data_IF_786662533741
#
_entry.id   IF_786662533741
#
_cell.length_a   1.000
_cell.length_b   1.000
_cell.length_c   1.000
_cell.angle_alpha   90.00
_cell.angle_beta   90.00
_cell.angle_gamma   90.00
#
_symmetry.space_group_name_H-M   'P 1'
#
loop_
_entity.id
_entity.type
_entity.pdbx_description
1 polymer ?
#
# COMPACT_ATOMS: atom_id res chain seq x y z
N UNK A 1 -70.96 -35.81 -52.91
CA UNK A 1 -71.99 -36.28 -52.32
C UNK A 1 -71.82 -37.21 -51.39
N UNK A 2 -72.86 -36.53 -50.07
CA UNK A 2 -72.92 -37.49 -48.65
C UNK A 2 -72.15 -37.85 -47.71
N UNK A 3 -72.41 -37.31 -46.94
CA UNK A 3 -72.61 -37.62 -45.20
C UNK A 3 -72.37 -39.10 -44.91
N UNK A 4 -71.80 -39.73 -43.92
CA UNK A 4 -72.32 -40.02 -42.69
C UNK A 4 -71.29 -40.88 -41.79
N UNK A 5 -71.49 -40.10 -40.28
CA UNK A 5 -71.60 -40.72 -39.06
C UNK A 5 -70.35 -42.04 -38.82
N UNK A 6 -69.87 -41.20 -37.69
CA UNK A 6 -69.70 -41.61 -36.32
C UNK A 6 -69.65 -43.09 -35.80
N UNK A 7 -68.45 -43.93 -35.03
CA UNK A 7 -68.73 -44.90 -33.96
C UNK A 7 -68.14 -44.29 -33.19
N UNK A 8 -68.51 -44.29 -31.64
CA UNK A 8 -67.91 -44.28 -30.15
C UNK A 8 -67.36 -45.62 -29.66
N UNK A 9 -66.75 -45.66 -28.62
CA UNK A 9 -66.47 -46.90 -28.00
C UNK A 9 -64.18 -46.74 -28.09
N UNK A 10 -64.09 -47.33 -26.97
CA UNK A 10 -64.00 -47.23 -25.49
C UNK A 10 -63.12 -47.22 -24.81
N UNK A 11 -62.93 -47.43 -23.76
CA UNK A 11 -61.73 -47.20 -22.50
C UNK A 11 -60.84 -49.07 -23.15
N UNK A 12 -59.53 -48.56 -22.48
CA UNK A 12 -58.71 -49.92 -22.41
C UNK A 12 -57.49 -49.77 -21.62
N UNK A 13 -57.41 -49.78 -20.17
CA UNK A 13 -56.19 -48.61 -18.99
C UNK A 13 -54.91 -49.78 -19.36
N UNK A 14 -54.27 -48.69 -19.28
CA UNK A 14 -52.51 -48.68 -19.00
C UNK A 14 -52.14 -48.88 -17.46
N UNK A 15 -52.01 -50.05 -17.15
CA UNK A 15 -51.44 -50.59 -15.76
C UNK A 15 -50.15 -49.73 -15.67
N UNK A 16 -50.14 -48.78 -15.25
CA UNK A 16 -48.45 -48.44 -14.22
C UNK A 16 -48.52 -48.18 -12.91
N UNK A 17 -47.96 -49.44 -12.67
CA UNK A 17 -47.35 -49.20 -11.07
C UNK A 17 -46.55 -47.91 -10.91
N UNK A 18 -46.90 -47.24 -9.50
CA UNK A 18 -46.03 -46.53 -8.92
C UNK A 18 -45.04 -47.49 -8.25
N UNK A 19 -43.87 -46.31 -8.46
CA UNK A 19 -42.21 -46.40 -8.13
C UNK A 19 -42.35 -45.69 -7.07
N UNK A 20 -42.07 -45.98 -5.92
CA UNK A 20 -42.23 -45.64 -4.40
C UNK A 20 -41.12 -44.25 -4.35
N UNK A 21 -41.28 -43.03 -4.13
CA UNK A 21 -40.95 -42.21 -3.85
C UNK A 21 -40.37 -42.34 -2.98
N UNK A 22 -38.56 -41.88 -2.54
CA UNK A 22 -38.08 -41.88 -1.38
C UNK A 22 -38.33 -40.94 -0.64
N UNK A 23 -38.75 -41.37 0.43
CA UNK A 23 -39.66 -40.48 1.95
C UNK A 23 -38.61 -39.25 2.34
N UNK A 24 -39.00 -38.44 2.83
CA UNK A 24 -38.36 -37.24 3.28
C UNK A 24 -37.58 -37.47 4.05
N UNK A 25 -37.54 -38.60 5.21
CA UNK A 25 -37.10 -38.97 6.51
C UNK A 25 -35.56 -39.32 6.44
N UNK A 26 -35.77 -40.38 4.14
CA UNK A 26 -34.24 -41.15 3.92
C UNK A 26 -33.67 -39.95 3.22
N UNK A 27 -34.42 -38.94 2.47
CA UNK A 27 -33.64 -37.68 2.06
C UNK A 27 -32.98 -36.98 2.82
N UNK A 28 -32.82 -37.25 4.09
CA UNK A 28 -32.49 -36.26 5.51
C UNK A 28 -31.23 -37.18 5.64
N UNK A 29 -31.86 -38.01 5.76
CA UNK A 29 -30.76 -38.93 6.03
C UNK A 29 -29.42 -39.40 5.44
N UNK A 30 -29.57 -39.32 3.96
CA UNK A 30 -28.48 -39.24 3.00
C UNK A 30 -28.20 -37.97 2.90
N UNK A 31 -28.64 -36.84 3.08
CA UNK A 31 -28.24 -35.66 3.36
C UNK A 31 -27.43 -35.31 4.30
N UNK A 32 -27.73 -36.03 5.26
CA UNK A 32 -26.52 -35.68 6.97
C UNK A 32 -25.75 -36.91 6.48
N UNK A 33 -25.73 -38.51 5.86
CA UNK A 33 -24.63 -39.13 5.35
C UNK A 33 -23.46 -38.12 4.56
N UNK A 34 -23.94 -37.66 3.49
CA UNK A 34 -23.26 -36.84 2.78
C UNK A 34 -22.09 -35.73 3.12
N UNK A 35 -22.78 -34.97 4.48
CA UNK A 35 -22.04 -34.48 4.96
C UNK A 35 -21.21 -34.41 5.85
N UNK A 36 -21.57 -35.80 6.39
CA UNK A 36 -20.07 -36.67 7.55
C UNK A 36 -19.07 -37.03 6.52
N UNK A 37 -19.64 -37.68 5.31
CA UNK A 37 -18.75 -38.06 4.15
C UNK A 37 -17.72 -36.88 3.93
N UNK A 38 -18.22 -35.94 3.72
CA UNK A 38 -17.72 -34.91 2.82
C UNK A 38 -16.49 -34.22 4.12
N UNK A 39 -17.00 -33.85 5.61
CA UNK A 39 -16.60 -33.69 6.87
C UNK A 39 -15.02 -34.29 6.80
N UNK A 40 -15.46 -35.84 6.76
CA UNK A 40 -14.33 -36.45 6.84
C UNK A 40 -13.48 -36.99 6.02
N UNK A 41 -14.14 -36.57 4.52
CA UNK A 41 -12.79 -36.34 2.99
C UNK A 41 -12.12 -35.53 3.51
N UNK A 42 -13.02 -34.04 3.83
CA UNK A 42 -12.09 -32.46 4.07
C UNK A 42 -10.72 -32.78 5.21
N UNK A 43 -11.37 -33.49 6.52
CA UNK A 43 -10.14 -33.86 7.22
C UNK A 43 -9.10 -35.08 7.27
N UNK A 44 -9.24 -35.36 6.38
CA UNK A 44 -8.31 -36.44 5.67
C UNK A 44 -7.37 -35.99 4.33
N UNK A 45 -8.40 -34.94 3.57
CA UNK A 45 -7.52 -34.34 2.93
C UNK A 45 -6.65 -33.15 3.44
N UNK A 46 -7.47 -32.48 4.56
CA UNK A 46 -6.17 -31.30 4.93
C UNK A 46 -5.10 -32.07 5.84
N UNK A 47 -5.40 -33.26 6.33
CA UNK A 47 -4.06 -34.00 6.76
C UNK A 47 -3.04 -34.45 5.94
N UNK A 48 -3.04 -35.07 4.73
CA UNK A 48 -2.34 -35.65 4.09
C UNK A 48 -2.13 -34.34 2.68
N UNK A 49 -3.01 -33.52 2.06
CA UNK A 49 -2.55 -32.21 1.51
C UNK A 49 -1.55 -31.02 2.22
N UNK A 50 -1.24 -31.34 3.43
CA UNK A 50 -0.32 -30.76 4.56
C UNK A 50 0.58 -31.65 4.42
N UNK A 51 1.09 -32.59 3.73
CA UNK A 51 2.68 -33.25 3.62
C UNK A 51 3.30 -32.06 3.22
N UNK A 52 4.08 -31.40 4.22
CA UNK A 52 5.19 -30.60 4.04
C UNK A 52 6.01 -31.26 3.19
N UNK A 53 5.70 -31.04 1.47
CA UNK A 53 7.13 -30.43 0.62
C UNK A 53 7.67 -30.07 1.45
N UNK A 54 9.12 -30.91 1.52
CA UNK A 54 10.16 -30.43 2.00
C UNK A 54 10.64 -30.04 0.61
N UNK A 55 10.48 -28.89 0.68
CA UNK A 55 10.97 -27.61 0.21
C UNK A 55 12.52 -27.04 0.34
N UNK A 56 13.15 -28.27 -0.23
CA UNK A 56 14.65 -28.42 -0.62
C UNK A 56 14.70 -27.64 -1.87
N UNK A 57 15.30 -26.23 -1.73
CA UNK A 57 15.29 -25.68 -2.99
C UNK A 57 15.64 -26.51 -4.00
N UNK A 58 14.86 -25.93 -5.45
CA UNK A 58 15.61 -27.17 -6.48
C UNK A 58 17.18 -26.37 -6.55
N UNK A 59 17.76 -27.75 -6.65
CA UNK A 59 19.33 -27.89 -6.60
C UNK A 59 19.46 -27.01 -7.79
N UNK A 60 19.90 -25.73 -7.77
CA UNK A 60 20.29 -24.97 -9.27
C UNK A 60 21.82 -25.57 -8.93
N UNK A 61 22.20 -26.69 -10.64
CA UNK A 61 23.16 -26.82 -10.26
C UNK A 61 24.16 -25.69 -11.29
N UNK A 62 25.23 -25.67 -10.39
CA UNK A 62 26.42 -24.53 -10.59
C UNK A 62 25.82 -23.09 -9.90
N UNK A 63 24.49 -22.63 -9.17
CA UNK A 63 25.07 -21.58 -8.38
C UNK A 63 26.07 -21.91 -7.08
N UNK A 64 26.99 -21.74 -6.60
CA UNK A 64 27.79 -22.22 -5.44
C UNK A 64 27.65 -22.31 -4.48
N UNK A 65 27.10 -23.52 -3.67
CA UNK A 65 26.84 -23.70 -2.52
C UNK A 65 27.37 -22.93 -1.24
N UNK A 66 28.54 -21.98 -1.33
CA UNK A 66 29.57 -21.21 -1.07
C UNK A 66 28.69 -20.06 -0.26
N UNK A 67 27.92 -19.47 -1.34
CA UNK A 67 27.02 -18.48 -1.34
C UNK A 67 26.12 -18.68 -0.30
N UNK A 68 25.53 -19.35 -0.33
CA UNK A 68 24.57 -19.76 0.75
C UNK A 68 25.32 -20.91 2.14
N UNK A 69 26.44 -20.21 2.43
CA UNK A 69 27.24 -20.78 4.37
C UNK A 69 26.31 -19.20 4.75
N UNK A 70 25.16 -19.88 5.44
CA UNK A 70 25.26 -19.56 6.94
C UNK A 70 26.44 -18.87 7.53
N UNK A 71 26.00 -17.44 7.50
CA UNK A 71 26.98 -16.70 8.66
C UNK A 71 27.31 -17.13 10.13
N UNK A 72 28.61 -17.88 10.23
CA UNK A 72 28.86 -18.20 10.95
C UNK A 72 28.03 -18.22 12.16
N UNK A 73 27.05 -19.40 12.72
CA UNK A 73 26.14 -19.17 14.03
C UNK A 73 26.79 -18.31 15.20
N UNK A 74 28.34 -18.58 15.44
CA UNK A 74 28.72 -18.02 16.47
C UNK A 74 29.17 -16.73 16.49
N UNK A 75 29.41 -16.08 15.28
CA UNK A 75 29.82 -14.66 14.38
C UNK A 75 27.97 -14.16 14.53
N UNK A 76 27.54 -14.35 14.01
CA UNK A 76 25.92 -13.95 13.88
C UNK A 76 25.25 -13.52 15.36
N UNK A 77 25.32 -14.79 16.33
CA UNK A 77 25.35 -14.34 17.58
C UNK A 77 25.95 -13.44 18.52
N UNK A 78 27.17 -13.34 18.08
CA UNK A 78 28.33 -11.86 18.80
C UNK A 78 27.69 -10.96 17.98
N UNK A 79 27.37 -10.53 17.14
CA UNK A 79 26.85 -9.26 16.11
C UNK A 79 25.42 -8.76 16.91
N UNK A 80 24.50 -10.23 17.28
CA UNK A 80 23.23 -9.89 17.96
C UNK A 80 23.33 -9.30 19.38
N UNK A 81 24.61 -9.92 20.04
CA UNK A 81 24.22 -9.98 21.05
C UNK A 81 25.43 -8.50 21.81
N UNK A 82 25.93 -7.85 20.47
CA UNK A 82 26.79 -6.46 20.45
C UNK A 82 25.62 -5.45 20.28
N UNK A 83 24.49 -5.34 19.49
CA UNK A 83 23.03 -4.81 19.07
C UNK A 83 22.55 -3.91 20.77
N UNK A 84 23.23 -3.06 20.88
CA UNK A 84 22.58 -2.64 22.53
C UNK A 84 21.48 -1.11 22.01
N UNK A 85 19.98 -1.57 23.16
CA UNK A 85 19.05 -0.56 22.42
C UNK A 85 18.85 0.34 22.88
N UNK A 86 20.55 0.99 24.24
CA UNK A 86 20.30 2.80 24.92
C UNK A 86 21.55 3.21 23.97
N UNK A 87 21.99 1.92 22.95
CA UNK A 87 23.00 3.09 22.10
C UNK A 87 22.00 3.52 20.78
N UNK A 88 21.23 2.65 20.43
CA UNK A 88 20.10 3.53 19.01
C UNK A 88 19.29 4.37 19.83
N UNK A 89 18.89 4.36 20.99
CA UNK A 89 17.71 5.24 21.40
C UNK A 89 18.89 6.64 21.27
N UNK A 90 20.35 6.39 21.64
CA UNK A 90 21.12 7.70 22.20
C UNK A 90 21.81 8.55 20.46
N UNK A 91 22.09 7.30 19.54
CA UNK A 91 22.01 8.25 18.31
C UNK A 91 21.09 8.42 17.80
N UNK A 92 19.53 7.88 17.80
CA UNK A 92 18.22 8.76 17.32
C UNK A 92 18.10 9.88 18.33
N UNK A 93 18.08 10.15 19.62
CA UNK A 93 18.54 11.47 20.11
C UNK A 93 18.84 12.62 19.58
N UNK A 94 20.79 12.28 19.20
CA UNK A 94 21.64 13.04 18.48
C UNK A 94 21.01 13.70 17.29
N UNK A 95 20.53 12.54 16.50
CA UNK A 95 20.52 12.62 14.73
C UNK A 95 19.56 13.26 14.83
N UNK A 96 18.54 13.38 15.50
CA UNK A 96 17.02 14.03 15.58
C UNK A 96 16.78 14.88 16.17
N UNK A 97 18.26 15.57 17.23
CA UNK A 97 18.09 16.88 17.80
C UNK A 97 17.72 18.23 17.21
N UNK A 98 18.07 18.52 15.69
CA UNK A 98 17.56 19.29 14.87
C UNK A 98 17.58 19.31 13.74
N UNK A 99 16.64 20.22 12.48
CA UNK A 99 16.41 20.04 11.19
C UNK A 99 17.71 19.75 10.99
N UNK A 100 17.82 18.62 9.35
CA UNK A 100 19.12 18.28 9.06
C UNK A 100 18.58 18.05 7.46
N UNK A 101 17.62 19.07 6.93
CA UNK A 101 17.40 19.08 5.25
C UNK A 101 18.81 18.70 4.66
N UNK A 102 18.48 18.22 3.49
CA UNK A 102 19.75 17.61 2.72
C UNK A 102 20.76 19.51 2.03
N UNK A 103 22.12 18.99 2.30
CA UNK A 103 22.26 20.27 1.84
C UNK A 103 22.38 21.43 2.61
N UNK A 104 22.18 21.51 3.99
CA UNK A 104 22.04 22.30 5.00
C UNK A 104 23.25 22.18 5.69
N UNK A 105 23.31 22.69 6.84
CA UNK A 105 24.70 22.71 7.93
C UNK A 105 24.51 21.91 8.47
N UNK A 106 23.79 21.67 8.95
CA UNK A 106 23.20 20.45 10.01
C UNK A 106 23.65 19.20 9.23
N UNK A 107 23.12 19.02 8.29
CA UNK A 107 23.31 17.73 7.32
C UNK A 107 24.77 16.95 7.22
N UNK A 108 25.51 18.34 7.16
CA UNK A 108 26.69 18.11 6.74
C UNK A 108 27.71 17.88 8.02
N UNK A 109 27.24 18.12 9.20
CA UNK A 109 27.48 18.19 10.79
C UNK A 109 27.45 16.67 10.98
N UNK A 110 26.50 15.91 10.56
CA UNK A 110 26.15 14.77 10.83
C UNK A 110 26.86 13.67 9.73
N UNK A 111 26.91 14.20 8.55
CA UNK A 111 27.90 13.36 7.90
C UNK A 111 29.72 13.61 8.39
N UNK A 112 30.05 14.76 9.07
CA UNK A 112 31.39 14.45 9.79
C UNK A 112 31.49 13.49 10.99
N UNK A 113 30.25 13.98 11.71
CA UNK A 113 29.95 12.98 13.38
C UNK A 113 29.78 11.47 12.61
N UNK A 114 29.11 10.82 11.47
CA UNK A 114 29.26 9.28 11.01
C UNK A 114 30.22 9.11 10.48
N UNK A 115 31.07 9.97 9.80
CA UNK A 115 32.50 9.47 9.36
C UNK A 115 33.42 9.50 10.70
N UNK A 116 33.66 10.34 12.11
CA UNK A 116 34.08 9.95 12.49
C UNK A 116 34.05 8.47 13.46
N UNK A 117 32.70 8.14 13.68
CA UNK A 117 31.96 7.18 13.99
C UNK A 117 32.20 5.88 13.87
N UNK A 118 32.66 5.60 12.35
CA UNK A 118 33.06 4.61 11.58
C UNK A 118 34.59 4.88 11.69
N UNK A 119 35.43 5.53 11.64
CA UNK A 119 36.80 5.52 11.75
C UNK A 119 37.28 5.22 13.04
N UNK A 120 36.38 5.54 13.84
CA UNK A 120 36.81 5.26 15.58
C UNK A 120 36.20 3.61 15.42
N UNK A 121 35.24 2.93 14.86
CA UNK A 121 35.05 1.87 14.90
C UNK A 121 36.15 0.74 14.05
N UNK A 122 37.29 1.23 13.92
CA UNK A 122 37.77 1.04 12.79
C UNK A 122 37.97 0.57 11.31
N UNK A 123 36.74 1.46 10.78
CA UNK A 123 37.03 1.52 8.90
C UNK A 123 37.24 2.44 8.42
N UNK A 124 37.60 1.92 7.23
CA UNK A 124 38.31 3.28 6.44
C UNK A 124 36.88 4.11 5.72
N UNK A 125 36.89 5.25 5.71
CA UNK A 125 35.77 5.86 5.32
C UNK A 125 36.16 7.13 4.16
N UNK A 126 35.59 7.43 3.18
CA UNK A 126 35.48 8.58 2.42
C UNK A 126 34.05 9.54 2.48
N UNK A 127 34.09 10.86 2.05
CA UNK A 127 32.92 11.68 1.84
C UNK A 127 33.37 11.99 0.60
N UNK A 128 32.39 12.03 0.01
CA UNK A 128 32.14 11.90 -1.71
C UNK A 128 31.26 13.08 -1.89
N UNK A 129 31.46 14.44 -1.83
CA UNK A 129 30.73 15.18 -2.13
C UNK A 129 29.59 15.21 -3.77
N UNK A 130 28.88 15.67 -4.07
CA UNK A 130 28.31 15.49 -5.44
C UNK A 130 27.43 17.08 -5.70
N UNK A 131 27.56 17.81 -6.49
CA UNK A 131 26.58 19.27 -7.15
C UNK A 131 25.15 18.44 -7.18
N UNK A 132 24.41 18.20 -6.76
CA UNK A 132 22.93 17.99 -7.21
C UNK A 132 21.94 19.32 -6.95
N UNK A 133 21.31 19.35 -8.11
CA UNK A 133 20.17 20.19 -8.03
C UNK A 133 18.80 19.99 -7.04
N UNK A 134 18.56 20.81 -5.97
CA UNK A 134 18.14 20.85 -5.02
C UNK A 134 16.48 21.70 -5.32
N UNK A 135 15.56 21.69 -4.22
CA UNK A 135 14.62 22.60 -4.51
C UNK A 135 14.40 22.79 -2.72
N UNK A 136 13.76 24.61 -2.71
CA UNK A 136 13.73 25.06 -1.36
C UNK A 136 12.32 26.09 -1.18
N UNK A 137 12.13 26.11 -0.40
CA UNK A 137 11.16 27.20 -0.59
C UNK A 137 11.46 28.44 -0.10
N UNK A 138 11.19 29.76 -0.95
CA UNK A 138 11.45 31.24 -0.61
C UNK A 138 10.92 31.83 0.71
N UNK A 139 12.10 31.98 1.34
CA UNK A 139 12.31 32.81 2.97
C UNK A 139 11.65 33.87 2.79
N UNK A 140 11.70 34.72 1.60
CA UNK A 140 11.32 36.01 1.26
C UNK A 140 9.80 36.18 0.66
N UNK A 141 9.20 35.22 0.43
CA UNK A 141 7.78 35.21 -0.75
C UNK A 141 7.48 32.96 -0.08
N UNK A 142 7.07 33.68 0.86
CA UNK A 142 6.50 32.22 1.42
C UNK A 142 5.31 31.10 0.47
N UNK A 143 4.90 29.96 0.37
CA UNK A 143 3.94 29.40 -0.14
C UNK A 143 2.36 29.99 0.85
N UNK A 144 1.74 29.86 -0.19
CA UNK A 144 0.18 30.63 0.42
C UNK A 144 -1.07 29.56 -0.24
N UNK A 145 -1.88 29.50 0.22
CA UNK A 145 -2.91 28.50 -0.32
C UNK A 145 -4.09 29.68 0.17
N UNK A 146 -4.88 30.62 -0.62
CA UNK A 146 -6.17 30.98 0.20
C UNK A 146 -7.47 30.81 -0.75
N UNK A 147 -8.48 31.03 0.26
CA UNK A 147 -9.82 30.97 -0.17
C UNK A 147 -10.62 32.42 -0.81
N UNK A 148 -10.83 32.97 -1.83
CA UNK A 148 -11.80 33.92 -1.76
C UNK A 148 -13.13 34.21 -2.37
N UNK A 149 -14.01 34.89 -2.06
CA UNK A 149 -14.51 35.53 -2.17
C UNK A 149 -15.20 35.92 -3.59
N UNK A 150 -16.38 36.19 -4.24
CA UNK A 150 -16.85 36.50 -5.25
C UNK A 150 -16.58 38.04 -5.23
N UNK A 151 -15.93 38.73 -4.61
CA UNK A 151 -15.47 40.37 -4.77
C UNK A 151 -13.64 40.10 -4.33
N UNK A 152 -13.30 38.99 -4.99
CA UNK A 152 -11.74 38.89 -4.58
C UNK A 152 -11.03 39.00 -3.16
N UNK A 153 -12.12 38.86 -2.23
CA UNK A 153 -11.82 39.13 -0.69
C UNK A 153 -11.09 37.71 0.32
N UNK A 154 -10.30 37.75 0.69
CA UNK A 154 -9.53 36.69 1.23
C UNK A 154 -10.57 36.76 2.61
N UNK A 155 -11.10 35.08 2.44
CA UNK A 155 -12.21 34.57 3.23
C UNK A 155 -11.32 33.44 4.50
N UNK A 156 -10.48 32.55 3.63
CA UNK A 156 -9.51 31.36 4.56
C UNK A 156 -8.29 31.66 3.82
N UNK A 157 -7.29 32.00 4.67
CA UNK A 157 -5.83 31.69 4.86
C UNK A 157 -4.71 30.38 5.02
N UNK A 158 -4.67 29.61 4.55
CA UNK A 158 -4.13 28.23 4.83
C UNK A 158 -2.74 28.75 5.78
N UNK A 159 -2.55 28.12 7.09
CA UNK A 159 -1.35 28.09 7.67
C UNK A 159 -0.13 28.05 6.71
N UNK A 160 1.06 28.71 7.36
CA UNK A 160 1.84 28.37 6.08
C UNK A 160 3.02 27.95 7.05
N UNK A 161 3.06 27.61 7.95
CA UNK A 161 3.55 26.64 9.02
C UNK A 161 3.00 25.64 10.07
N UNK A 162 3.75 24.76 10.56
CA UNK A 162 2.86 23.68 11.63
C UNK A 162 3.53 24.43 13.14
N UNK A 163 2.11 24.61 13.54
CA UNK A 163 1.90 25.73 15.05
C UNK A 163 2.84 24.95 15.97
N UNK A 164 3.86 24.04 16.47
CA UNK A 164 4.57 23.60 17.29
C UNK A 164 5.97 23.53 17.19
N UNK A 165 6.48 24.00 16.17
CA UNK A 165 7.56 23.71 15.61
C UNK A 165 8.65 25.60 15.46
N UNK A 166 7.90 26.78 15.76
CA UNK A 166 8.13 28.21 15.97
C UNK A 166 9.23 28.23 16.78
N UNK A 167 9.72 27.52 17.46
CA UNK A 167 10.96 27.33 18.83
C UNK A 167 12.13 27.01 17.99
N UNK A 168 12.01 25.92 16.99
CA UNK A 168 13.17 25.63 15.86
C UNK A 168 13.61 26.06 15.09
N UNK A 169 15.07 26.99 15.34
CA UNK A 169 15.09 27.28 13.96
C UNK A 169 15.76 26.32 12.92
N UNK A 170 15.94 26.75 11.74
CA UNK A 170 16.09 25.83 10.38
C UNK A 170 15.14 24.99 9.85
N UNK A 171 14.04 25.28 10.69
CA UNK A 171 12.91 24.57 9.72
C UNK A 171 12.06 24.67 8.63
N UNK A 172 12.07 24.18 7.45
CA UNK A 172 11.31 24.56 6.36
C UNK A 172 10.16 24.49 6.62
N UNK A 173 9.38 25.34 6.08
CA UNK A 173 7.70 25.37 5.86
C UNK A 173 7.51 24.32 4.58
N UNK A 174 5.75 23.92 4.86
CA UNK A 174 5.74 23.11 4.05
C UNK A 174 5.72 23.33 2.51
N UNK A 175 6.11 22.42 1.74
CA UNK A 175 6.55 22.69 0.91
C UNK A 175 6.12 21.15 -0.50
N UNK A 176 6.11 20.92 -1.85
CA UNK A 176 6.37 20.11 -2.68
C UNK A 176 7.66 20.19 -3.53
N UNK A 177 8.60 19.78 -3.26
CA UNK A 177 10.33 19.84 -3.72
C UNK A 177 9.52 20.04 -5.15
N UNK A 178 10.56 20.31 -6.13
CA UNK A 178 10.63 21.12 -7.71
C UNK A 178 9.32 21.43 -8.34
N UNK A 179 8.25 21.58 -7.51
CA UNK A 179 7.04 22.38 -7.81
C UNK A 179 7.52 23.55 -8.54
N UNK A 180 7.02 23.75 -9.90
CA UNK A 180 6.97 25.18 -10.36
C UNK A 180 6.30 26.65 -9.33
N UNK A 181 7.26 27.73 -9.36
CA UNK A 181 6.89 28.85 -8.77
C UNK A 181 6.00 29.55 -9.30
N UNK A 182 5.00 29.58 -9.21
CA UNK A 182 3.27 30.07 -10.13
C UNK A 182 2.33 30.80 -9.06
N UNK A 183 1.76 32.04 -9.29
CA UNK A 183 0.31 32.47 -8.86
C UNK A 183 -0.62 31.81 -9.66
N UNK A 184 -1.67 30.82 -9.25
CA UNK A 184 -2.73 30.25 -9.99
C UNK A 184 -4.05 30.75 -9.23
N UNK A 185 -5.31 30.89 -9.76
CA UNK A 185 -6.51 30.63 -9.27
C UNK A 185 -7.21 30.28 -10.12
N UNK A 186 -8.20 29.18 -8.98
CA UNK A 186 -9.12 28.87 -10.13
C UNK A 186 -10.03 27.85 -9.15
N UNK A 187 -11.31 27.38 -9.95
CA UNK A 187 -12.06 26.46 -9.37
C UNK A 187 -11.57 25.30 -8.44
N UNK A 188 -11.81 24.64 -7.10
CA UNK A 188 -11.71 23.52 -6.62
C UNK A 188 -12.33 22.72 -6.89
N UNK A 189 -11.82 21.27 -7.10
CA UNK A 189 -12.17 19.95 -7.93
C UNK A 189 -11.04 19.05 -6.42
N UNK A 190 -12.09 18.23 -5.69
CA UNK A 190 -11.67 17.13 -5.29
C UNK A 190 -11.53 15.92 -5.72
N UNK A 191 -10.46 15.26 -6.00
CA UNK A 191 -10.18 14.06 -6.75
C UNK A 191 -9.34 12.81 -6.17
N UNK A 192 -9.97 12.77 -4.55
CA UNK A 192 -9.74 11.62 -4.31
C UNK A 192 -8.56 11.18 -3.60
N UNK A 193 -7.44 10.30 -4.30
CA UNK A 193 -6.25 10.16 -3.93
C UNK A 193 -5.39 10.56 -5.09
N UNK A 194 -5.96 11.22 -5.92
CA UNK A 194 -5.11 11.74 -7.40
C UNK A 194 -4.69 10.44 -8.22
N UNK A 195 -5.42 9.26 -8.11
CA UNK A 195 -5.00 8.11 -9.40
C UNK A 195 -5.76 8.58 -10.46
N UNK A 196 -5.59 7.73 -11.50
CA UNK A 196 -5.95 7.69 -13.18
C UNK A 196 -7.85 7.01 -12.69
N UNK A 197 -7.99 6.18 -11.56
CA UNK A 197 -9.10 5.87 -11.67
C UNK A 197 -10.48 7.10 -10.76
N UNK A 198 -9.35 7.74 -10.16
CA UNK A 198 -10.45 8.99 -9.51
C UNK A 198 -10.50 10.10 -10.76
N UNK A 199 -9.05 10.64 -11.66
CA UNK A 199 -9.69 11.24 -12.63
C UNK A 199 -10.75 10.87 -13.65
N UNK A 200 -10.84 9.31 -13.92
CA UNK A 200 -11.41 8.85 -15.10
C UNK A 200 -13.07 8.74 -14.44
N UNK A 201 -13.17 8.39 -12.97
CA UNK A 201 -14.47 8.83 -12.22
C UNK A 201 -15.13 10.30 -12.35
N UNK A 202 -14.67 11.28 -12.30
CA UNK A 202 -14.63 12.58 -12.50
C UNK A 202 -14.91 12.78 -13.61
N UNK A 203 -14.50 12.22 -15.08
CA UNK A 203 -14.44 12.29 -16.04
C UNK A 203 -15.80 11.49 -16.53
N UNK A 204 -16.37 10.51 -16.09
CA UNK A 204 -17.41 9.87 -16.35
C UNK A 204 -18.62 10.90 -15.86
N UNK A 205 -19.01 11.46 -14.48
CA UNK A 205 -19.44 11.88 -13.59
C UNK A 205 -19.50 13.50 -14.49
N UNK A 206 -19.05 13.71 -15.73
CA UNK A 206 -19.04 15.23 -16.32
C UNK A 206 -18.29 16.14 -15.61
N UNK A 207 -17.70 15.78 -14.75
CA UNK A 207 -16.72 16.98 -14.52
C UNK A 207 -15.39 17.41 -14.76
N UNK A 208 -15.65 18.38 -15.60
CA UNK A 208 -14.16 18.66 -16.19
C UNK A 208 -13.47 19.23 -15.41
N UNK A 209 -12.03 19.04 -15.05
CA UNK A 209 -10.76 19.66 -14.50
C UNK A 209 -10.08 20.80 -14.95
N UNK A 210 -10.27 21.03 -15.90
CA UNK A 210 -9.28 22.11 -17.09
C UNK A 210 -9.38 23.34 -16.44
N UNK A 211 -8.01 23.80 -15.70
CA UNK A 211 -8.39 24.98 -15.68
C UNK A 211 -9.01 25.29 -13.60
N UNK A 212 -8.72 24.01 -13.47
CA UNK A 212 -9.28 23.96 -11.76
C UNK A 212 -7.92 23.84 -11.13
N UNK A 213 -8.28 24.27 -9.78
CA UNK A 213 -6.87 23.45 -8.49
C UNK A 213 -7.73 22.73 -8.38
N UNK A 214 -6.56 21.45 -8.40
CA UNK A 214 -7.04 19.80 -7.88
C UNK A 214 -6.76 19.56 -6.88
N UNK A 215 -7.05 19.23 -5.46
CA UNK A 215 -7.09 19.13 -4.36
C UNK A 215 -7.19 17.49 -3.92
N UNK A 216 -6.05 16.65 -3.51
CA UNK A 216 -6.06 14.84 -3.45
C UNK A 216 -5.55 14.89 -2.36
N UNK A 217 -5.46 13.32 -1.66
CA UNK A 217 -5.16 13.24 -0.46
C UNK A 217 -4.08 12.22 -0.88
N UNK A 218 -2.83 12.79 0.26
CA UNK A 218 -1.37 11.40 0.32
C UNK A 218 -2.12 10.45 0.61
N UNK A 219 -1.09 9.21 -0.01
CA UNK A 219 -1.28 7.94 -0.06
C UNK A 219 -1.64 7.14 -1.45
N UNK A 220 -2.14 6.12 -1.55
CA UNK A 220 -2.28 4.95 -2.46
C UNK A 220 -0.74 5.01 -3.91
N UNK A 221 -0.45 6.00 -4.11
CA UNK A 221 0.36 6.19 -4.88
C UNK A 221 1.29 7.01 -4.88
N UNK A 222 2.28 6.91 -5.51
CA UNK A 222 3.81 8.20 -5.26
C UNK A 222 3.05 9.52 -5.57
N UNK A 223 3.65 10.65 -5.00
CA UNK A 223 3.23 11.78 -4.86
C UNK A 223 3.46 12.82 -5.74
N UNK A 224 4.37 12.15 -6.86
CA UNK A 224 4.94 13.10 -8.13
C UNK A 224 3.99 12.36 -9.02
N UNK A 225 2.78 10.91 -8.85
CA UNK A 225 2.17 10.48 -10.21
C UNK A 225 0.66 11.28 -10.34
N UNK A 226 0.11 11.81 -9.34
CA UNK A 226 -1.01 12.95 -8.90
C UNK A 226 -1.34 13.90 -9.77
#
# INVERSE_FOLDING_TARGET
MSSRRLHVGSENDLIFSPKEGISKTRLLLLLAASLVVGFVAGILIGRYATQNEDHSPPEIPDVSLPLVRDADPTISKKILDAIDPARIEANLRYLSEKPHIAGRERDFELVKQLKKIFVDSGMYVQITPYDALLSYPSDDTPNSVRILDGNNTVVYDAKADESNFSNYEGVVPPFNAYSPNRLVEGSLVYAGYGRVEDYIWLAQNNINVSGSIVIVKYGSIFRGDK
#
